data_IF_794459465403
#
_entry.id   IF_794459465403
#
_cell.length_a   1.000
_cell.length_b   1.000
_cell.length_c   1.000
_cell.angle_alpha   90.00
_cell.angle_beta   90.00
_cell.angle_gamma   90.00
#
_symmetry.space_group_name_H-M   'P 1'
#
loop_
_entity.id
_entity.type
_entity.pdbx_description
1 polymer ?
#
# COMPACT_ATOMS: atom_id res chain seq x y z
N UNK A 1 10.80 9.83 30.33
CA UNK A 1 9.89 8.74 30.52
C UNK A 1 9.18 8.41 29.54
N UNK A 2 9.59 6.96 29.12
CA UNK A 2 8.58 6.80 27.73
C UNK A 2 7.01 6.54 28.43
N UNK A 3 6.16 7.25 27.53
CA UNK A 3 4.87 7.30 28.06
C UNK A 3 4.13 5.65 28.64
N UNK A 4 3.35 5.66 29.87
CA UNK A 4 3.16 4.22 29.96
C UNK A 4 2.13 4.02 28.93
N UNK A 5 2.69 2.73 27.86
CA UNK A 5 1.55 2.91 27.12
C UNK A 5 0.28 2.08 27.43
N UNK A 6 -0.81 2.92 28.05
CA UNK A 6 -1.80 1.98 28.80
C UNK A 6 -2.85 1.28 28.34
N UNK A 7 -3.16 0.25 28.38
CA UNK A 7 -4.10 -0.78 27.78
C UNK A 7 -5.43 -0.31 27.55
N UNK A 8 -5.44 -0.44 26.26
CA UNK A 8 -6.88 0.23 26.31
C UNK A 8 -8.27 -0.88 26.46
N UNK A 9 -9.53 -0.10 26.78
CA UNK A 9 -10.80 -0.92 26.83
C UNK A 9 -11.42 -0.75 25.46
N UNK A 10 -12.07 -1.67 25.13
CA UNK A 10 -12.87 -1.97 23.41
C UNK A 10 -14.31 -1.35 24.26
N UNK A 11 -15.23 -0.63 23.32
CA UNK A 11 -16.14 -0.09 23.71
C UNK A 11 -17.33 -0.27 22.38
N UNK A 12 -18.57 -0.35 22.40
CA UNK A 12 -19.01 0.15 21.63
C UNK A 12 -20.65 1.26 21.57
N UNK A 13 -20.43 1.94 20.66
CA UNK A 13 -22.09 3.14 21.10
C UNK A 13 -22.05 3.85 19.76
N UNK A 14 -23.46 3.86 19.89
CA UNK A 14 -23.90 5.23 18.82
C UNK A 14 -23.34 6.67 19.31
N UNK A 15 -22.37 7.65 18.81
CA UNK A 15 -21.98 8.43 19.01
C UNK A 15 -22.33 9.27 18.21
N UNK A 16 -22.27 10.79 18.61
CA UNK A 16 -22.95 12.01 17.84
C UNK A 16 -21.71 12.01 17.30
N UNK A 17 -21.96 12.38 15.92
CA UNK A 17 -21.11 13.16 14.81
C UNK A 17 -20.17 14.43 15.30
N UNK A 18 -20.16 14.94 16.12
CA UNK A 18 -19.34 15.62 17.24
C UNK A 18 -18.54 15.43 17.75
N UNK A 19 -18.95 14.01 18.45
CA UNK A 19 -17.97 13.50 19.32
C UNK A 19 -16.61 12.71 18.78
N UNK A 20 -16.63 12.88 18.04
CA UNK A 20 -15.39 12.69 16.81
C UNK A 20 -14.49 13.72 16.69
N UNK A 21 -13.19 13.52 16.20
CA UNK A 21 -12.60 14.70 15.49
C UNK A 21 -12.12 14.21 14.17
N UNK A 22 -13.05 15.20 13.06
CA UNK A 22 -12.11 15.27 11.55
C UNK A 22 -11.08 14.95 11.27
N UNK A 23 -9.89 15.02 11.87
CA UNK A 23 -8.56 14.99 12.17
C UNK A 23 -8.23 13.24 11.68
N UNK A 24 -6.99 13.03 11.01
CA UNK A 24 -6.48 12.16 11.16
C UNK A 24 -5.11 12.18 11.68
N UNK A 25 -5.26 11.07 12.79
CA UNK A 25 -3.69 10.83 13.05
C UNK A 25 -2.73 10.42 12.53
N UNK A 26 -2.02 10.88 12.02
CA UNK A 26 -0.85 10.59 10.99
C UNK A 26 0.65 9.85 11.51
N UNK A 27 1.20 8.97 11.88
CA UNK A 27 2.17 8.33 12.22
C UNK A 27 3.24 9.05 11.49
N UNK A 28 3.79 10.23 11.14
CA UNK A 28 4.67 10.43 9.88
C UNK A 28 5.62 11.39 10.30
N UNK A 29 6.85 11.23 11.07
CA UNK A 29 8.02 12.08 11.53
C UNK A 29 8.46 13.39 10.23
N UNK A 30 8.09 13.33 9.31
CA UNK A 30 8.66 14.21 8.45
C UNK A 30 7.41 15.61 8.43
N UNK A 31 6.65 15.42 8.93
CA UNK A 31 5.30 16.65 8.67
C UNK A 31 4.96 17.68 9.72
N UNK A 32 6.63 17.82 9.97
CA UNK A 32 6.45 19.60 10.72
C UNK A 32 6.07 19.79 12.09
N UNK A 33 6.47 20.85 12.51
CA UNK A 33 7.40 21.26 14.19
C UNK A 33 6.27 21.40 15.35
N UNK A 34 5.53 21.11 14.95
CA UNK A 34 4.62 20.78 16.30
C UNK A 34 3.97 19.44 16.69
N UNK A 35 4.88 18.55 17.20
CA UNK A 35 4.15 17.43 17.32
C UNK A 35 3.47 17.45 19.08
N UNK A 36 2.22 16.97 18.79
CA UNK A 36 1.50 16.63 20.31
C UNK A 36 2.82 15.61 21.05
N UNK A 37 1.55 15.34 22.00
CA UNK A 37 3.06 14.20 23.60
C UNK A 37 3.01 12.80 22.80
N UNK A 38 2.37 12.36 21.80
CA UNK A 38 2.22 11.04 21.01
C UNK A 38 2.13 11.47 19.74
N UNK A 39 3.01 12.54 18.97
CA UNK A 39 3.72 11.56 17.65
C UNK A 39 2.40 12.47 16.42
N UNK A 40 1.30 12.31 16.54
CA UNK A 40 -0.04 12.71 16.15
C UNK A 40 -0.18 14.47 15.88
N UNK A 41 -0.48 14.72 14.77
CA UNK A 41 -1.03 16.31 14.04
C UNK A 41 -2.34 15.95 14.02
N UNK A 42 -3.35 17.17 13.78
CA UNK A 42 -4.54 17.34 13.14
C UNK A 42 -3.87 17.97 11.45
N UNK A 43 -4.35 17.37 11.17
CA UNK A 43 -4.03 17.25 9.40
C UNK A 43 -5.72 17.57 8.73
N UNK A 44 -6.04 18.76 8.42
CA UNK A 44 -6.91 18.33 7.91
C UNK A 44 -7.32 17.38 6.52
N UNK A 45 -8.39 16.60 5.91
CA UNK A 45 -8.05 15.55 5.35
C UNK A 45 -7.78 16.15 3.54
N UNK A 46 -7.07 15.67 3.30
CA UNK A 46 -6.44 16.30 1.55
C UNK A 46 -8.21 15.47 1.06
N UNK A 47 -8.36 16.84 0.19
CA UNK A 47 -9.53 16.89 -0.65
C UNK A 47 -9.46 16.78 -2.15
N UNK A 48 -7.80 16.46 -2.22
CA UNK A 48 -7.51 16.32 -3.59
C UNK A 48 -7.89 14.97 -3.95
N UNK A 49 -7.84 13.77 -2.94
CA UNK A 49 -8.01 12.83 -2.83
C UNK A 49 -9.49 11.94 -3.01
N UNK A 50 -9.91 13.05 -1.98
CA UNK A 50 -11.75 13.34 -2.43
C UNK A 50 -12.48 13.25 -3.63
N UNK A 51 -11.56 14.41 -4.47
CA UNK A 51 -12.09 15.13 -5.60
C UNK A 51 -11.84 14.03 -6.64
N UNK A 52 -10.61 13.42 -6.32
CA UNK A 52 -10.19 12.90 -7.38
C UNK A 52 -11.17 10.91 -7.29
N UNK A 53 -11.29 10.32 -6.10
CA UNK A 53 -12.46 9.60 -5.88
C UNK A 53 -13.56 9.88 -6.26
N UNK A 54 -14.48 11.16 -6.09
CA UNK A 54 -15.36 11.44 -6.68
C UNK A 54 -15.52 11.71 -8.51
N UNK A 55 -14.64 12.63 -9.18
CA UNK A 55 -15.19 12.65 -10.56
C UNK A 55 -14.81 11.11 -10.88
N UNK A 56 -13.96 10.51 -9.81
CA UNK A 56 -13.95 9.32 -11.29
C UNK A 56 -14.42 8.32 -10.80
N UNK A 57 -15.36 8.08 -10.09
CA UNK A 57 -16.09 7.22 -9.68
C UNK A 57 -17.90 7.34 -9.26
N UNK A 58 -17.73 8.73 -8.76
CA UNK A 58 -19.39 9.11 -7.91
C UNK A 58 -19.01 8.75 -6.33
N UNK A 59 -17.81 8.46 -6.19
CA UNK A 59 -17.69 7.23 -4.55
C UNK A 59 -18.40 7.96 -3.94
N UNK A 60 -18.22 9.35 -3.23
CA UNK A 60 -19.05 9.90 -1.81
C UNK A 60 -20.54 10.15 -2.37
N UNK A 61 -20.49 10.56 -3.20
CA UNK A 61 -22.30 10.50 -4.03
C UNK A 61 -22.49 9.23 -3.54
N UNK A 62 -22.19 8.01 -4.40
CA UNK A 62 -23.07 6.87 -4.08
C UNK A 62 -22.82 6.76 -2.69
N UNK A 63 -21.54 6.52 -1.77
CA UNK A 63 -21.90 6.09 -0.47
C UNK A 63 -22.91 7.20 0.53
N UNK A 64 -23.26 8.44 0.07
CA UNK A 64 -24.02 9.23 0.61
C UNK A 64 -25.26 8.70 0.27
N UNK A 65 -25.58 8.45 -0.85
CA UNK A 65 -27.26 7.95 -1.37
C UNK A 65 -27.69 6.71 -0.61
N UNK A 66 -26.22 5.77 -0.15
CA UNK A 66 -26.80 4.43 0.23
C UNK A 66 -26.83 4.67 2.14
N UNK A 67 -25.68 5.65 2.76
CA UNK A 67 -26.24 6.22 3.66
C UNK A 67 -27.58 6.54 4.13
N UNK A 68 -27.99 7.62 2.75
CA UNK A 68 -29.40 8.06 3.29
C UNK A 68 -30.32 7.04 3.55
N UNK A 69 -30.37 5.89 2.14
CA UNK A 69 -31.32 4.68 2.17
C UNK A 69 -31.50 4.02 3.37
N UNK A 70 -30.31 3.59 3.74
CA UNK A 70 -30.13 2.39 5.05
C UNK A 70 -29.67 2.23 5.96
N UNK A 71 -29.06 3.58 6.62
CA UNK A 71 -28.05 4.47 7.64
C UNK A 71 -26.99 3.67 7.20
N UNK A 72 -25.74 4.03 8.42
CA UNK A 72 -24.65 3.59 8.44
C UNK A 72 -24.73 2.19 8.66
N UNK A 73 -24.68 1.06 7.65
CA UNK A 73 -24.60 -0.51 8.34
C UNK A 73 -23.43 -0.84 8.87
N UNK A 74 -21.88 -0.18 8.95
CA UNK A 74 -21.31 -0.79 10.17
C UNK A 74 -20.66 0.52 10.68
N UNK A 75 -20.33 -0.33 11.78
CA UNK A 75 -19.39 0.53 12.62
C UNK A 75 -17.65 1.34 12.02
N UNK A 76 -17.91 2.39 12.92
CA UNK A 76 -16.09 2.90 12.34
C UNK A 76 -15.50 2.85 13.74
N UNK A 77 -14.07 2.43 13.09
CA UNK A 77 -13.14 2.38 14.62
C UNK A 77 -12.38 3.66 14.72
N UNK A 78 -12.70 3.50 16.06
CA UNK A 78 -12.33 4.88 16.46
C UNK A 78 -11.36 4.76 17.42
N UNK A 79 -10.06 5.34 18.05
CA UNK A 79 -9.09 5.46 19.00
C UNK A 79 -9.14 7.13 19.94
N UNK A 80 -9.67 6.33 21.13
CA UNK A 80 -9.98 7.75 22.35
C UNK A 80 -8.37 7.73 22.50
N UNK A 81 -8.02 9.08 22.88
CA UNK A 81 -6.95 9.19 23.65
C UNK A 81 -6.96 10.96 24.35
N UNK A 82 -5.44 11.25 25.12
CA UNK A 82 -5.88 12.13 25.61
C UNK A 82 -6.13 13.51 25.26
N UNK A 83 -5.81 13.57 24.24
CA UNK A 83 -6.53 14.72 22.70
C UNK A 83 -7.53 14.72 22.18
N UNK A 84 -8.73 13.64 22.48
CA UNK A 84 -9.83 13.33 21.72
C UNK A 84 -9.79 12.01 20.84
N UNK A 85 -11.02 11.81 20.20
CA UNK A 85 -11.40 10.52 19.79
C UNK A 85 -11.55 10.56 18.13
N UNK A 86 -10.47 9.84 17.38
CA UNK A 86 -10.09 10.27 16.82
C UNK A 86 -10.46 8.59 15.56
N UNK A 87 -10.99 9.06 14.00
CA UNK A 87 -11.42 7.86 13.38
C UNK A 87 -10.07 6.98 12.61
N UNK A 88 -9.73 5.84 12.88
CA UNK A 88 -8.96 4.71 12.66
C UNK A 88 -8.99 4.21 11.23
N UNK A 89 -10.91 3.50 11.16
CA UNK A 89 -11.41 3.23 9.74
C UNK A 89 -12.57 3.44 9.97
N UNK A 90 -12.94 3.59 8.30
CA UNK A 90 -14.33 4.16 8.28
C UNK A 90 -14.30 5.40 7.69
N UNK A 91 -13.54 6.55 7.91
CA UNK A 91 -13.39 7.63 7.40
C UNK A 91 -14.34 8.55 6.70
N UNK A 92 -14.75 7.82 5.44
CA UNK A 92 -15.30 8.44 4.75
C UNK A 92 -16.90 8.21 5.34
N UNK A 93 -17.34 7.74 5.81
CA UNK A 93 -18.43 7.88 6.46
C UNK A 93 -18.61 8.32 7.86
N UNK A 94 -17.49 8.78 8.47
CA UNK A 94 -17.81 9.97 9.26
C UNK A 94 -17.82 10.97 8.70
N UNK A 95 -17.16 11.43 7.82
CA UNK A 95 -17.02 12.75 7.06
C UNK A 95 -18.45 12.96 6.37
N UNK A 96 -19.01 11.82 5.66
CA UNK A 96 -21.24 11.51 5.24
C UNK A 96 -21.73 12.18 6.84
N UNK A 97 -21.37 11.45 7.61
CA UNK A 97 -22.18 11.91 9.05
C UNK A 97 -22.23 13.06 9.35
N UNK A 98 -21.17 13.32 9.04
CA UNK A 98 -20.62 14.88 9.28
C UNK A 98 -21.08 16.06 9.59
N UNK A 99 -21.49 15.85 7.69
CA UNK A 99 -21.90 16.52 6.68
C UNK A 99 -23.42 16.58 7.15
N UNK A 100 -23.84 15.52 6.73
CA UNK A 100 -25.47 15.09 7.57
C UNK A 100 -25.93 15.05 8.86
N UNK A 101 -25.40 15.41 9.51
CA UNK A 101 -25.46 15.85 11.09
C UNK A 101 -26.28 14.35 11.67
N UNK A 102 -25.70 12.89 11.15
CA UNK A 102 -26.54 12.13 11.70
C UNK A 102 -25.46 10.93 12.57
N UNK A 103 -26.11 10.15 13.65
CA UNK A 103 -25.25 9.94 14.71
C UNK A 103 -24.48 8.73 14.14
N UNK A 104 -22.99 8.10 14.58
CA UNK A 104 -22.72 6.94 14.08
C UNK A 104 -22.57 5.74 15.02
N UNK A 105 -22.39 4.89 14.67
CA UNK A 105 -21.76 3.23 15.31
C UNK A 105 -20.55 3.38 15.43
N UNK A 106 -19.89 3.53 16.74
CA UNK A 106 -18.45 3.40 16.98
C UNK A 106 -18.21 2.18 17.55
N UNK A 107 -16.99 1.67 17.35
CA UNK A 107 -15.92 0.80 17.81
C UNK A 107 -15.07 1.62 18.69
N UNK A 108 -14.49 1.77 19.83
CA UNK A 108 -13.82 2.86 20.24
C UNK A 108 -12.82 2.02 20.69
N UNK A 109 -11.63 2.06 20.72
CA UNK A 109 -10.06 1.46 21.39
C UNK A 109 -9.93 3.00 22.24
N UNK A 110 -10.07 2.60 23.94
CA UNK A 110 -9.82 4.38 24.73
C UNK A 110 -9.37 3.57 25.96
N UNK A 111 -7.96 4.51 25.46
CA UNK A 111 -6.60 4.33 26.27
C UNK A 111 -6.72 5.11 27.75
N UNK A 112 -8.25 6.18 27.47
CA UNK A 112 -8.32 7.05 28.63
C UNK A 112 -9.50 7.08 29.52
N UNK A 113 -10.24 6.38 29.40
CA UNK A 113 -11.45 6.24 29.61
C UNK A 113 -12.39 6.64 29.69
N UNK A 114 -13.07 7.78 28.54
CA UNK A 114 -13.16 8.84 28.05
C UNK A 114 -15.18 8.00 27.83
N UNK A 115 -14.75 6.63 27.36
CA UNK A 115 -16.09 6.04 26.92
C UNK A 115 -16.68 5.19 28.00
N UNK A 116 -16.32 5.02 29.43
CA UNK A 116 -16.56 4.05 29.87
C UNK A 116 -17.95 3.45 30.31
N UNK A 117 -18.92 4.39 29.92
CA UNK A 117 -20.38 4.48 30.02
C UNK A 117 -21.11 4.04 28.87
N UNK A 118 -20.19 3.41 27.81
CA UNK A 118 -20.85 2.65 26.92
C UNK A 118 -20.88 1.09 26.90
N UNK A 119 -21.21 0.22 26.32
CA UNK A 119 -20.94 -1.38 26.01
C UNK A 119 -19.74 -1.72 25.93
N UNK A 120 -19.08 -2.09 26.65
CA UNK A 120 -17.72 -2.48 26.74
C UNK A 120 -18.08 -3.98 26.18
N UNK A 121 -16.43 -4.27 25.01
CA UNK A 121 -16.28 -5.13 24.36
C UNK A 121 -15.43 -6.10 25.17
N UNK A 122 -15.07 -6.96 24.80
CA UNK A 122 -14.05 -8.48 25.62
C UNK A 122 -13.20 -8.94 24.53
N UNK A 123 -13.69 -9.35 23.77
CA UNK A 123 -13.74 -10.66 22.39
C UNK A 123 -13.71 -9.80 21.32
N UNK A 124 -12.90 -11.03 20.16
CA UNK A 124 -12.93 -10.68 19.06
C UNK A 124 -14.12 -10.74 18.56
N UNK A 125 -15.14 -11.64 18.63
CA UNK A 125 -16.55 -12.37 18.43
C UNK A 125 -17.37 -10.75 19.01
N UNK A 126 -17.28 -10.17 20.12
CA UNK A 126 -18.15 -9.52 20.70
C UNK A 126 -17.97 -7.68 19.57
N UNK A 127 -16.78 -8.07 18.68
CA UNK A 127 -16.23 -6.54 18.08
C UNK A 127 -17.15 -7.62 16.95
N UNK A 128 -16.95 -8.29 15.92
CA UNK A 128 -17.42 -8.93 14.91
C UNK A 128 -19.47 -9.04 14.91
N UNK A 129 -19.83 -9.44 15.49
CA UNK A 129 -20.81 -9.32 16.20
C UNK A 129 -21.80 -8.01 15.84
N UNK A 130 -20.77 -6.81 16.50
CA UNK A 130 -21.38 -5.17 15.66
C UNK A 130 -21.30 -5.00 14.40
N UNK A 131 -20.54 -5.81 13.69
CA UNK A 131 -20.36 -5.28 11.81
C UNK A 131 -21.55 -6.36 11.58
N UNK A 132 -22.32 -5.81 10.52
CA UNK A 132 -22.85 -6.61 9.01
C UNK A 132 -22.06 -7.28 8.12
N UNK A 133 -21.04 -6.38 7.82
CA UNK A 133 -20.07 -7.12 6.56
C UNK A 133 -18.81 -6.93 7.12
N UNK A 134 -18.64 -8.22 8.10
CA UNK A 134 -17.47 -8.58 8.52
C UNK A 134 -16.15 -7.88 8.32
N UNK A 135 -15.22 -7.42 8.97
CA UNK A 135 -14.44 -6.93 8.61
C UNK A 135 -12.83 -8.39 8.48
N UNK A 136 -12.48 -8.74 7.57
CA UNK A 136 -11.32 -9.64 7.22
C UNK A 136 -10.24 -9.90 8.39
N UNK A 137 -10.05 -8.00 8.61
CA UNK A 137 -8.74 -8.31 9.63
C UNK A 137 -9.44 -7.66 10.80
N UNK A 138 -8.90 -8.38 12.09
CA UNK A 138 -9.33 -7.77 13.34
C UNK A 138 -7.81 -8.33 14.17
N UNK A 139 -7.07 -7.46 14.53
CA UNK A 139 -6.04 -7.60 15.39
C UNK A 139 -5.94 -6.96 17.19
N UNK A 140 -6.17 -7.57 17.68
CA UNK A 140 -6.01 -7.15 19.25
C UNK A 140 -4.86 -7.76 20.05
N UNK A 141 -4.32 -6.57 20.40
CA UNK A 141 -2.91 -6.84 21.06
C UNK A 141 -2.85 -5.91 22.21
N UNK A 142 -1.90 -5.72 23.36
CA UNK A 142 -2.13 -5.49 24.54
C UNK A 142 -2.51 -3.74 24.56
N UNK A 143 -1.38 -3.25 23.37
CA UNK A 143 -1.26 -1.85 23.08
C UNK A 143 -1.43 -0.96 22.23
N UNK A 144 -2.60 -2.15 20.82
CA UNK A 144 -2.97 -1.41 19.75
C UNK A 144 -4.39 -2.71 19.35
N UNK A 145 -4.59 -1.88 18.58
CA UNK A 145 -6.14 -2.79 17.62
C UNK A 145 -6.28 -2.11 16.66
N UNK A 146 -6.29 -2.95 15.58
CA UNK A 146 -6.05 -2.73 14.24
C UNK A 146 -7.98 -3.57 13.76
N UNK A 147 -8.57 -2.58 12.57
CA UNK A 147 -9.77 -3.02 12.13
C UNK A 147 -9.67 -3.18 10.68
N UNK A 148 -9.47 -3.69 9.72
CA UNK A 148 -9.50 -3.52 8.27
C UNK A 148 -10.48 -4.54 7.59
N UNK A 149 -10.53 -4.33 6.34
CA UNK A 149 -10.96 -4.93 5.11
C UNK A 149 -12.76 -5.46 5.65
N UNK A 150 -13.30 -4.65 6.00
CA UNK A 150 -14.63 -4.84 5.76
C UNK A 150 -14.79 -4.08 4.33
N UNK A 151 -15.78 -4.88 3.90
CA UNK A 151 -16.21 -4.72 2.31
C UNK A 151 -17.03 -3.57 2.35
N UNK A 152 -16.24 -2.40 1.38
CA UNK A 152 -16.94 -0.95 1.38
C UNK A 152 -17.84 -1.24 0.06
N UNK A 153 -18.96 -2.34 0.67
CA UNK A 153 -20.28 -2.99 0.20
C UNK A 153 -21.81 -1.38 -0.36
N UNK A 154 -21.32 -0.40 0.21
CA UNK A 154 -22.39 1.04 -0.32
C UNK A 154 -21.48 1.13 -1.80
N UNK A 155 -21.25 0.16 -2.47
CA UNK A 155 -20.71 0.21 -4.09
C UNK A 155 -21.26 -0.47 -4.69
N UNK A 156 -21.64 -0.81 -5.47
CA UNK A 156 -21.96 -2.28 -6.53
C UNK A 156 -20.68 -2.98 -6.63
N UNK A 157 -20.68 -4.31 -7.20
CA UNK A 157 -19.49 -5.05 -6.87
C UNK A 157 -18.60 -4.24 -8.10
N UNK A 158 -18.86 -3.77 -9.59
CA UNK A 158 -18.22 -3.21 -10.23
C UNK A 158 -17.40 -1.52 -9.47
N UNK A 159 -18.00 -1.07 -8.47
CA UNK A 159 -16.94 -0.21 -7.70
C UNK A 159 -16.17 -0.75 -6.79
N UNK A 160 -16.66 -2.02 -5.74
CA UNK A 160 -16.01 -2.73 -5.15
C UNK A 160 -14.78 -2.83 -6.05
N UNK A 161 -14.42 -3.68 -7.14
CA UNK A 161 -13.43 -4.25 -7.94
C UNK A 161 -12.11 -2.99 -7.54
N UNK A 162 -12.39 -1.48 -7.80
CA UNK A 162 -11.31 -0.50 -7.41
C UNK A 162 -10.31 -0.26 -5.86
N UNK A 163 -11.53 -0.35 -5.27
CA UNK A 163 -10.68 -0.21 -3.79
C UNK A 163 -10.32 -1.55 -3.28
N UNK A 164 -9.89 -2.76 -3.89
CA UNK A 164 -9.26 -3.88 -3.23
C UNK A 164 -7.84 -3.59 -3.99
N UNK A 165 -7.37 -3.08 -4.98
CA UNK A 165 -6.70 -2.73 -5.69
C UNK A 165 -5.53 -2.00 -4.93
N UNK A 166 -5.96 -0.82 -4.14
CA UNK A 166 -4.89 -0.11 -3.24
C UNK A 166 -4.69 -0.62 -1.74
N UNK A 167 -5.59 -1.81 -1.58
CA UNK A 167 -5.42 -2.19 -0.01
C UNK A 167 -5.00 -3.66 0.20
N UNK A 168 -5.55 -4.75 -0.85
CA UNK A 168 -5.02 -6.25 -1.13
C UNK A 168 -4.10 -6.61 -1.62
N UNK A 169 -2.56 -6.67 -0.93
CA UNK A 169 -2.12 -7.33 -1.63
C UNK A 169 -2.07 -8.43 -1.37
N UNK A 170 -2.87 -9.54 -2.43
CA UNK A 170 -2.61 -10.57 -3.36
C UNK A 170 -3.05 -9.80 -4.67
N UNK A 171 -1.57 -9.59 -5.46
CA UNK A 171 -1.49 -9.06 -6.93
C UNK A 171 -2.52 -10.30 -7.56
N UNK A 172 -3.12 -10.25 -7.68
CA UNK A 172 -4.08 -10.76 -8.81
C UNK A 172 -3.90 -10.36 -9.95
N UNK A 173 -2.49 -10.86 -10.61
CA UNK A 173 -2.11 -10.34 -11.88
C UNK A 173 -2.95 -10.34 -12.66
N UNK A 174 -2.88 -9.04 -13.77
CA UNK A 174 -3.77 -8.92 -14.70
C UNK A 174 -4.11 -10.06 -16.11
N UNK A 175 -4.88 -10.37 -16.59
CA UNK A 175 -5.13 -11.01 -17.65
C UNK A 175 -3.72 -10.52 -18.65
N UNK A 176 -3.07 -9.67 -18.96
CA UNK A 176 -2.03 -9.00 -20.22
C UNK A 176 -0.76 -9.49 -19.07
N UNK A 177 -0.56 -9.02 -17.71
CA UNK A 177 0.11 -9.23 -16.99
C UNK A 177 0.70 -11.07 -17.21
N UNK A 178 -0.18 -11.78 -16.93
CA UNK A 178 -0.69 -13.29 -16.50
C UNK A 178 0.19 -13.70 -18.66
N UNK A 179 -0.29 -13.23 -19.63
CA UNK A 179 0.10 -13.25 -20.65
C UNK A 179 1.58 -13.49 -21.04
N UNK A 180 2.00 -12.62 -20.63
CA UNK A 180 3.36 -11.58 -20.61
C UNK A 180 4.24 -12.31 -19.84
N UNK A 181 3.46 -12.83 -18.41
CA UNK A 181 4.85 -14.18 -17.52
C UNK A 181 4.99 -15.36 -18.53
N UNK A 182 4.10 -16.11 -18.96
CA UNK A 182 3.55 -16.94 -19.60
C UNK A 182 4.42 -16.81 -21.15
N UNK A 183 4.71 -16.08 -21.54
CA UNK A 183 5.32 -15.65 -22.34
C UNK A 183 6.91 -16.24 -22.24
N UNK A 184 7.16 -14.71 -21.46
CA UNK A 184 8.77 -15.28 -20.69
C UNK A 184 8.99 -16.39 -20.08
N UNK A 185 8.12 -16.79 -19.54
CA UNK A 185 8.43 -18.51 -19.18
C UNK A 185 8.69 -19.27 -19.92
N UNK A 186 8.39 -18.93 -20.97
CA UNK A 186 8.26 -19.88 -21.94
C UNK A 186 9.89 -19.55 -22.84
N UNK A 187 10.10 -18.73 -22.96
CA UNK A 187 11.28 -17.54 -23.82
C UNK A 187 12.59 -18.36 -22.97
N UNK A 188 12.36 -18.14 -21.20
CA UNK A 188 13.50 -18.28 -20.96
C UNK A 188 13.88 -19.60 -20.65
N UNK A 189 13.36 -21.01 -21.27
CA UNK A 189 12.72 -21.97 -21.67
C UNK A 189 14.35 -22.50 -22.60
N UNK A 190 14.59 -21.65 -23.63
CA UNK A 190 15.20 -21.60 -25.16
C UNK A 190 16.94 -21.27 -24.28
N UNK A 191 17.66 -22.35 -24.38
CA UNK A 191 19.11 -22.09 -24.01
C UNK A 191 19.68 -21.01 -24.76
N UNK A 192 19.43 -21.09 -26.11
CA UNK A 192 20.39 -19.62 -27.38
C UNK A 192 19.61 -18.48 -26.83
N UNK A 193 18.96 -18.72 -25.97
CA UNK A 193 18.16 -17.18 -25.37
C UNK A 193 18.50 -16.53 -24.79
N UNK A 194 19.40 -17.46 -23.42
CA UNK A 194 20.30 -17.03 -22.45
C UNK A 194 21.92 -17.16 -23.08
N UNK A 195 22.33 -16.67 -24.12
CA UNK A 195 23.68 -16.89 -24.61
C UNK A 195 24.16 -15.56 -23.96
N UNK A 196 23.24 -14.33 -24.83
CA UNK A 196 23.84 -13.05 -24.65
C UNK A 196 22.31 -12.03 -23.72
N UNK A 197 23.76 -11.54 -22.68
CA UNK A 197 22.70 -10.96 -21.88
C UNK A 197 23.00 -9.10 -22.39
N UNK A 198 22.27 -8.10 -22.82
CA UNK A 198 22.14 -6.65 -22.92
C UNK A 198 22.91 -6.27 -22.02
N UNK A 199 22.32 -6.08 -20.93
CA UNK A 199 22.68 -5.55 -19.57
C UNK A 199 24.18 -5.91 -19.18
N UNK A 200 25.29 -7.60 -19.62
CA UNK A 200 25.85 -7.52 -19.25
C UNK A 200 27.01 -6.79 -19.89
N UNK A 201 26.93 -6.45 -21.50
CA UNK A 201 27.46 -5.29 -21.81
C UNK A 201 27.70 -3.96 -21.70
N UNK A 202 26.22 -3.91 -21.06
CA UNK A 202 25.99 -2.50 -20.63
C UNK A 202 26.62 -2.33 -19.19
N UNK A 203 27.31 -3.14 -18.43
CA UNK A 203 27.61 -2.60 -16.81
C UNK A 203 28.53 -1.56 -16.86
N UNK A 204 29.59 -1.94 -18.26
CA UNK A 204 30.76 -0.51 -17.85
C UNK A 204 30.78 0.22 -18.31
N UNK A 205 29.45 0.87 -19.33
CA UNK A 205 29.35 1.97 -19.66
C UNK A 205 28.24 2.69 -18.51
N UNK A 206 27.24 1.69 -17.43
CA UNK A 206 26.72 1.92 -16.62
C UNK A 206 27.55 2.50 -15.12
N UNK A 207 28.75 1.52 -15.52
CA UNK A 207 30.00 2.02 -14.28
C UNK A 207 30.44 4.02 -14.23
N UNK A 208 30.72 3.82 -15.78
CA UNK A 208 31.22 5.31 -16.21
C UNK A 208 30.52 6.19 -15.57
N UNK A 209 28.67 5.95 -16.12
CA UNK A 209 27.98 7.07 -15.96
C UNK A 209 27.44 7.29 -14.68
N UNK A 210 27.24 6.13 -13.54
CA UNK A 210 27.01 6.46 -12.59
C UNK A 210 27.78 6.45 -11.57
N UNK A 211 27.70 6.87 -10.11
CA UNK A 211 28.65 7.08 -8.99
C UNK A 211 28.68 5.60 -8.26
N UNK A 212 29.95 4.89 -7.94
CA UNK A 212 29.88 3.32 -7.66
C UNK A 212 29.76 3.55 -6.29
N UNK A 213 28.11 3.87 -6.28
CA UNK A 213 27.91 4.00 -4.41
C UNK A 213 26.20 3.87 -4.77
N UNK A 214 25.74 3.01 -3.38
CA UNK A 214 23.77 3.27 -3.05
C UNK A 214 22.93 2.28 -3.63
N UNK A 215 22.04 2.37 -3.77
CA UNK A 215 20.97 1.36 -4.08
C UNK A 215 20.44 1.55 -5.65
N UNK A 216 20.24 0.40 -5.98
CA UNK A 216 20.15 0.12 -7.72
C UNK A 216 19.27 -0.93 -7.67
N UNK A 217 18.07 -0.62 -8.59
CA UNK A 217 17.28 -1.60 -9.49
C UNK A 217 17.29 -1.82 -11.26
N UNK A 218 17.72 -3.38 -10.99
CA UNK A 218 17.89 -3.81 -12.24
C UNK A 218 15.95 -4.29 -13.01
N UNK A 219 15.55 -3.11 -14.10
CA UNK A 219 14.62 -3.61 -14.51
C UNK A 219 14.17 -4.43 -15.47
N UNK A 220 13.99 -5.50 -15.17
CA UNK A 220 14.05 -6.78 -16.42
C UNK A 220 15.45 -7.39 -16.33
N UNK A 221 16.03 -7.71 -15.14
CA UNK A 221 17.62 -7.86 -15.04
C UNK A 221 17.84 -8.93 -15.77
N UNK A 222 16.57 -10.21 -16.54
CA UNK A 222 17.19 -11.37 -17.47
C UNK A 222 17.99 -12.30 -16.45
N UNK A 223 19.00 -13.06 -17.29
CA UNK A 223 19.78 -13.81 -16.29
C UNK A 223 20.66 -12.97 -15.26
N UNK A 224 20.39 -12.06 -15.07
CA UNK A 224 20.88 -11.23 -13.65
C UNK A 224 22.33 -11.15 -13.67
N UNK A 225 23.13 -11.69 -14.52
CA UNK A 225 24.72 -11.40 -14.58
C UNK A 225 25.12 -10.00 -14.59
N UNK A 226 24.06 -8.91 -14.81
CA UNK A 226 24.39 -7.50 -14.85
C UNK A 226 24.43 -7.18 -13.44
N UNK A 227 23.65 -7.47 -12.88
CA UNK A 227 23.31 -7.23 -11.24
C UNK A 227 24.25 -8.08 -10.40
N UNK A 228 24.25 -9.19 -10.91
CA UNK A 228 25.45 -10.01 -9.94
C UNK A 228 27.10 -8.93 -10.10
N UNK A 229 27.28 -8.65 -11.09
CA UNK A 229 28.62 -7.70 -11.09
C UNK A 229 28.37 -6.08 -11.08
N UNK A 230 27.37 -6.08 -10.41
CA UNK A 230 26.95 -4.66 -10.20
C UNK A 230 26.97 -4.46 -8.35
N UNK A 231 26.35 -5.49 -8.40
CA UNK A 231 26.68 -6.17 -6.79
C UNK A 231 27.50 -5.39 -5.71
N UNK A 232 28.96 -5.57 -6.32
CA UNK A 232 30.42 -5.56 -5.81
C UNK A 232 30.15 -3.51 -5.57
N UNK A 233 29.74 -3.16 -5.40
CA UNK A 233 29.51 -1.38 -5.76
C UNK A 233 28.17 -0.93 -5.16
N UNK A 234 26.94 -1.69 -5.48
CA UNK A 234 25.88 -1.31 -5.48
C UNK A 234 24.75 -2.07 -4.20
N UNK A 235 23.97 -1.97 -3.75
CA UNK A 235 22.62 -2.31 -3.03
C UNK A 235 21.95 -2.73 -4.23
N UNK A 236 21.77 -4.52 -4.74
CA UNK A 236 20.87 -4.28 -6.01
C UNK A 236 19.68 -5.27 -5.33
N UNK A 237 18.47 -4.69 -5.99
CA UNK A 237 17.03 -5.44 -6.30
C UNK A 237 17.25 -5.83 -7.73
N UNK A 238 16.76 -7.03 -8.18
CA UNK A 238 16.69 -7.69 -9.36
C UNK A 238 14.89 -7.67 -9.46
N UNK A 239 14.65 -6.85 -10.40
CA UNK A 239 12.61 -7.20 -11.06
C UNK A 239 12.84 -8.33 -12.45
N UNK A 240 12.00 -9.07 -12.32
CA UNK A 240 11.53 -9.46 -13.65
C UNK A 240 10.22 -9.72 -13.52
N UNK A 241 9.90 -10.36 -14.71
CA UNK A 241 8.68 -11.47 -14.59
C UNK A 241 8.36 -12.71 -14.40
N UNK A 242 9.47 -12.96 -14.93
CA UNK A 242 10.15 -14.44 -14.97
C UNK A 242 10.77 -14.74 -14.17
N UNK A 243 11.02 -15.60 -12.70
CA UNK A 243 11.33 -16.45 -11.74
C UNK A 243 12.33 -17.18 -12.11
N UNK A 244 12.19 -17.70 -13.92
CA UNK A 244 12.98 -19.04 -14.29
C UNK A 244 13.87 -17.63 -15.47
N UNK A 245 14.50 -16.24 -14.98
CA UNK A 245 15.15 -15.72 -15.82
C UNK A 245 16.53 -15.87 -15.40
N UNK A 246 16.75 -15.98 -14.17
CA UNK A 246 18.00 -16.08 -13.23
C UNK A 246 18.95 -16.82 -13.66
N UNK A 247 20.13 -16.95 -13.87
CA UNK A 247 21.15 -18.38 -14.52
C UNK A 247 21.56 -18.94 -12.42
N UNK A 248 21.53 -20.19 -12.61
CA UNK A 248 22.20 -21.00 -11.45
C UNK A 248 22.84 -20.04 -10.90
N UNK A 249 24.42 -19.45 -10.79
CA UNK A 249 24.86 -19.25 -10.05
C UNK A 249 24.49 -17.52 -9.38
N UNK A 250 23.64 -16.73 -10.45
CA UNK A 250 23.00 -15.57 -9.72
C UNK A 250 22.22 -16.10 -8.70
N UNK A 251 21.32 -17.18 -8.59
CA UNK A 251 20.42 -17.57 -7.67
C UNK A 251 21.37 -17.97 -6.29
N UNK A 252 22.52 -18.70 -6.66
CA UNK A 252 22.81 -19.09 -5.56
C UNK A 252 24.23 -17.86 -4.90
N UNK A 253 24.22 -16.74 -5.31
CA UNK A 253 24.71 -15.22 -4.76
C UNK A 253 23.55 -14.71 -4.01
N UNK A 254 22.33 -15.06 -4.15
CA UNK A 254 21.22 -14.15 -3.52
C UNK A 254 21.63 -13.82 -2.30
N UNK A 255 21.73 -12.42 -1.54
CA UNK A 255 21.58 -12.14 -0.19
C UNK A 255 21.35 -10.80 0.07
N UNK A 256 21.16 -10.32 1.06
CA UNK A 256 20.78 -8.90 2.12
C UNK A 256 21.36 -7.49 0.34
N UNK A 257 22.83 -7.84 0.18
CA UNK A 257 23.23 -7.09 -1.32
C UNK A 257 22.45 -7.13 -2.37
N UNK A 258 22.05 -8.03 -2.41
CA UNK A 258 21.84 -9.08 -4.09
C UNK A 258 20.14 -9.63 -4.16
N UNK A 259 19.32 -9.36 -4.52
CA UNK A 259 17.84 -9.38 -3.95
C UNK A 259 17.17 -9.98 -5.24
N UNK A 260 15.96 -10.43 -5.66
CA UNK A 260 15.08 -11.15 -6.67
C UNK A 260 13.99 -10.71 -6.47
N UNK A 261 13.15 -9.82 -6.65
CA UNK A 261 11.55 -9.62 -7.08
C UNK A 261 10.88 -10.03 -7.97
N UNK A 262 10.37 -11.33 -8.42
CA UNK A 262 9.08 -11.72 -9.84
C UNK A 262 8.22 -9.99 -9.52
N UNK A 263 8.10 -9.35 -10.36
CA UNK A 263 7.36 -8.48 -10.71
C UNK A 263 6.83 -8.13 -11.96
N UNK A 264 5.82 -7.37 -12.45
CA UNK A 264 5.71 -7.01 -13.72
C UNK A 264 6.36 -5.03 -13.71
N UNK A 265 7.02 -4.66 -14.68
CA UNK A 265 7.14 -3.75 -14.69
C UNK A 265 6.38 -2.42 -14.86
N UNK A 266 5.23 -2.43 -14.95
CA UNK A 266 3.64 -1.59 -14.92
C UNK A 266 2.88 -1.88 -13.60
N UNK A 267 3.58 -2.97 -12.66
CA UNK A 267 2.49 -3.07 -11.71
C UNK A 267 3.69 -3.58 -10.63
N UNK A 268 4.34 -2.46 -9.96
CA UNK A 268 5.21 -2.89 -8.66
C UNK A 268 5.59 -1.55 -7.91
N UNK A 269 6.31 -1.92 -6.84
CA UNK A 269 6.21 -1.23 -5.94
C UNK A 269 7.66 -1.60 -5.44
N UNK A 270 8.28 -0.44 -5.08
CA UNK A 270 9.99 -0.31 -4.36
C UNK A 270 9.75 0.63 -3.54
N UNK A 271 10.68 1.12 -2.24
CA UNK A 271 11.67 1.79 -2.08
C UNK A 271 12.50 2.87 -3.07
N UNK A 272 12.64 3.86 -2.44
CA UNK A 272 13.44 5.16 -3.36
C UNK A 272 14.85 4.66 -3.61
N UNK A 273 15.15 4.51 -4.83
CA UNK A 273 16.79 4.04 -5.56
C UNK A 273 17.41 4.78 -6.10
N UNK A 274 18.26 5.08 -5.56
CA UNK A 274 19.77 6.21 -6.54
C UNK A 274 19.69 5.76 -8.09
N UNK A 275 19.03 4.73 -8.42
CA UNK A 275 19.53 4.70 -9.94
C UNK A 275 18.61 3.34 -10.45
N UNK A 276 18.19 3.32 -11.85
CA UNK A 276 17.74 2.07 -12.52
C UNK A 276 18.11 1.82 -13.37
N UNK A 277 18.43 0.71 -13.66
CA UNK A 277 19.15 -0.10 -14.85
C UNK A 277 18.20 -0.99 -15.18
N UNK A 278 18.26 -0.46 -16.90
CA UNK A 278 17.25 -0.97 -17.90
C UNK A 278 17.42 -1.16 -18.92
N UNK A 279 18.11 -2.20 -19.58
CA UNK A 279 18.55 -2.78 -20.51
C UNK A 279 17.96 -3.74 -22.05
N UNK A 280 17.83 -3.45 -23.09
CA UNK A 280 16.85 -4.11 -23.83
C UNK A 280 15.63 -4.55 -23.34
N UNK A 281 14.67 -3.82 -22.75
CA UNK A 281 13.43 -3.93 -21.45
C UNK A 281 12.34 -3.31 -22.68
N UNK A 282 12.31 -1.89 -22.71
CA UNK A 282 11.14 -1.16 -23.09
C UNK A 282 10.75 -1.07 -23.89
N UNK A 283 11.59 -2.20 -25.47
CA UNK A 283 10.64 -2.35 -26.89
C UNK A 283 10.24 -3.58 -26.69
N UNK A 284 10.12 -4.21 -25.79
CA UNK A 284 9.27 -5.46 -25.01
C UNK A 284 7.81 -5.45 -24.56
N UNK A 285 7.75 -4.02 -23.76
CA UNK A 285 6.42 -3.65 -23.60
C UNK A 285 6.02 -3.67 -24.45
N UNK A 286 4.49 -4.41 -24.02
CA UNK A 286 3.04 -3.80 -24.55
C UNK A 286 2.82 -2.18 -24.68
N UNK A 287 2.72 -1.73 -26.00
CA UNK A 287 2.90 -0.19 -26.45
C UNK A 287 1.92 0.53 -25.34
N UNK A 288 0.56 0.06 -24.76
CA UNK A 288 -0.10 0.21 -24.03
C UNK A 288 0.02 0.34 -22.90
N UNK A 289 1.42 -0.10 -22.58
CA UNK A 289 1.78 -0.11 -20.87
C UNK A 289 3.24 0.70 -20.65
N UNK A 290 3.31 1.21 -21.90
CA UNK A 290 4.89 2.30 -21.98
C UNK A 290 4.79 3.25 -20.59
N UNK A 291 3.66 3.76 -20.75
CA UNK A 291 3.44 5.15 -19.79
C UNK A 291 3.48 4.23 -18.33
N UNK A 292 2.53 3.63 -18.54
CA UNK A 292 2.85 2.78 -16.92
C UNK A 292 3.94 2.15 -16.79
N UNK A 293 4.90 1.75 -17.11
CA UNK A 293 6.02 1.29 -16.70
C UNK A 293 7.41 2.61 -16.22
N UNK A 294 7.07 3.52 -17.21
CA UNK A 294 7.72 4.80 -16.42
C UNK A 294 7.00 5.45 -15.76
N UNK A 295 5.89 5.72 -15.35
CA UNK A 295 5.28 6.47 -14.07
C UNK A 295 6.17 5.41 -12.88
N UNK A 296 6.23 4.10 -13.06
CA UNK A 296 6.71 3.16 -11.78
C UNK A 296 7.71 3.28 -11.69
N UNK A 297 8.45 3.51 -13.09
CA UNK A 297 10.27 3.89 -12.99
C UNK A 297 10.64 5.10 -12.47
N UNK A 298 9.72 6.15 -12.91
CA UNK A 298 9.88 7.56 -12.15
C UNK A 298 9.78 7.80 -10.82
N UNK A 299 8.77 7.06 -10.28
CA UNK A 299 7.97 6.83 -8.98
C UNK A 299 9.34 5.92 -7.86
N UNK A 300 10.40 5.58 -8.43
CA UNK A 300 11.13 4.82 -7.38
C UNK A 300 12.91 5.16 -7.71
N UNK A 301 12.99 5.84 -9.29
CA UNK A 301 14.39 6.02 -9.11
C UNK A 301 14.67 7.40 -9.22
N UNK A 302 15.91 8.23 -9.15
CA UNK A 302 16.06 9.48 -8.71
C UNK A 302 16.78 9.52 -10.44
N UNK A 303 17.82 8.88 -10.71
CA UNK A 303 18.49 8.33 -12.11
C UNK A 303 17.78 7.37 -12.68
N UNK A 304 17.84 7.04 -14.37
CA UNK A 304 18.04 5.95 -15.14
C UNK A 304 18.91 5.61 -15.91
N UNK A 305 19.64 4.76 -16.33
CA UNK A 305 20.37 4.22 -17.53
C UNK A 305 19.28 3.19 -18.28
N UNK A 306 18.62 4.05 -19.35
CA UNK A 306 18.50 3.17 -20.70
C UNK A 306 19.73 2.76 -21.32
N UNK A 307 19.52 1.36 -22.33
CA UNK A 307 20.21 0.87 -22.85
C UNK A 307 20.10 0.05 -23.86
#
# INVERSE_FOLDING_TARGET
>A
MSPDTGSYRIFYGILNHRDIDDIALVDNKDYGVRVGKYGSRPVEPDTSSRQKLEQKYGFYSKLEASIEEEGIRNPIFCQSIDEGTFGKYGLSRLWIAKRKGIDIPCIIADYVGRWGHLEELFTKDDILDKYIDKPTIIDLEETFMKIAGCEQMHLDEDDRGFFYHRNAVENKMSELELAEKKKYDTVWRIREYRTISPGELAVDNFLEWAKPSGTLVDLGCGPGRASLRLSGNYKVTMLDISERCLDKPVRNSLNDNLTFKQACLWNFTLPQQDYGFCCDVMEHIPEEKVDEVLDCISACCDAVYFN
#
